data_IF_780390433477
#
_entry.id   IF_780390433477
#
_cell.length_a   1.000
_cell.length_b   1.000
_cell.length_c   1.000
_cell.angle_alpha   90.00
_cell.angle_beta   90.00
_cell.angle_gamma   90.00
#
_symmetry.space_group_name_H-M   'P 1'
#
loop_
_entity.id
_entity.type
_entity.pdbx_description
1 polymer ?
#
# COMPACT_ATOMS: atom_id res chain seq x y z
N UNK A 1 -10.78 46.18 -2.64
CA UNK A 1 -11.06 44.54 -3.53
C UNK A 1 -10.48 44.00 -4.27
N UNK A 2 -8.86 44.01 -4.65
CA UNK A 2 -8.09 43.44 -5.35
C UNK A 2 -7.50 42.05 -4.42
N UNK A 3 -8.04 42.00 -3.21
CA UNK A 3 -7.54 40.87 -2.26
C UNK A 3 -8.46 39.29 -2.70
N UNK A 4 -9.62 39.59 -2.75
CA UNK A 4 -10.43 38.09 -3.09
C UNK A 4 -10.12 37.93 -4.54
N UNK A 5 -9.73 38.46 -5.82
CA UNK A 5 -9.56 38.03 -6.86
C UNK A 5 -8.34 38.10 -6.94
N UNK A 6 -7.48 37.86 -6.38
CA UNK A 6 -5.66 37.34 -6.11
C UNK A 6 -5.98 35.87 -5.15
N UNK A 7 -6.92 35.93 -4.36
CA UNK A 7 -7.57 34.65 -3.95
C UNK A 7 -7.66 33.52 -4.72
N UNK A 8 -9.13 34.18 -5.06
CA UNK A 8 -9.78 33.26 -6.32
C UNK A 8 -9.07 32.69 -7.25
N UNK A 9 -7.99 33.49 -8.31
CA UNK A 9 -6.76 33.39 -8.69
C UNK A 9 -6.53 32.03 -8.48
N UNK A 10 -5.42 32.27 -7.21
CA UNK A 10 -4.65 31.26 -6.40
C UNK A 10 -4.97 29.95 -6.66
N UNK A 11 -6.61 30.00 -5.66
CA UNK A 11 -7.27 28.50 -5.57
C UNK A 11 -7.11 27.50 -6.69
N UNK A 12 -7.90 28.79 -8.11
CA UNK A 12 -8.34 27.93 -9.21
C UNK A 12 -6.95 27.59 -9.81
N UNK A 13 -6.03 28.24 -9.96
CA UNK A 13 -4.81 27.64 -10.52
C UNK A 13 -4.36 26.50 -9.71
N UNK A 14 -4.46 26.16 -8.71
CA UNK A 14 -4.35 25.36 -7.42
C UNK A 14 -5.38 23.83 -8.14
N UNK A 15 -6.93 24.70 -8.10
CA UNK A 15 -7.67 23.60 -8.71
C UNK A 15 -7.62 22.93 -10.17
N UNK A 16 -6.75 23.70 -11.24
CA UNK A 16 -6.15 23.69 -12.60
C UNK A 16 -5.22 22.29 -12.35
N UNK A 17 -3.97 23.14 -11.81
CA UNK A 17 -2.81 22.02 -11.40
C UNK A 17 -3.15 20.74 -10.98
N UNK A 18 -3.58 20.76 -9.52
CA UNK A 18 -4.38 19.30 -9.06
C UNK A 18 -5.15 18.56 -9.88
N UNK A 19 -6.38 19.11 -10.90
CA UNK A 19 -6.79 18.61 -11.98
C UNK A 19 -5.95 17.92 -13.08
N UNK A 20 -4.69 18.93 -13.12
CA UNK A 20 -3.74 17.82 -14.36
C UNK A 20 -2.88 17.15 -13.41
N UNK A 21 -2.49 17.29 -12.79
CA UNK A 21 -1.33 16.51 -11.82
C UNK A 21 -2.40 14.88 -11.64
N UNK A 22 -3.96 15.07 -11.26
CA UNK A 22 -4.31 13.79 -11.01
C UNK A 22 -4.58 13.13 -12.56
N UNK A 23 -4.83 13.77 -13.46
CA UNK A 23 -4.43 12.87 -14.73
C UNK A 23 -3.43 12.72 -15.35
N UNK A 24 -2.38 13.47 -14.95
CA UNK A 24 -1.14 12.84 -14.99
C UNK A 24 -0.85 11.67 -14.37
N UNK A 25 -1.02 11.45 -13.25
CA UNK A 25 -0.83 10.06 -12.16
C UNK A 25 -1.82 9.12 -12.88
N UNK A 26 -2.97 9.55 -13.24
CA UNK A 26 -3.73 8.20 -13.92
C UNK A 26 -2.89 7.48 -15.11
N UNK A 27 -2.80 8.39 -15.76
CA UNK A 27 -1.86 7.81 -17.13
C UNK A 27 -0.92 7.68 -16.66
N UNK A 28 0.07 7.56 -15.38
CA UNK A 28 1.43 6.75 -15.45
C UNK A 28 0.60 5.43 -14.65
N UNK A 29 -0.71 5.46 -13.85
CA UNK A 29 -0.80 4.20 -13.70
C UNK A 29 -1.33 3.00 -14.70
N UNK A 30 -2.00 3.96 -15.66
CA UNK A 30 -2.59 3.23 -16.85
C UNK A 30 -1.40 2.43 -17.43
N UNK A 31 -0.13 3.58 -17.73
CA UNK A 31 1.21 2.72 -18.28
C UNK A 31 2.05 2.03 -16.91
N UNK A 32 2.04 1.81 -15.82
CA UNK A 32 2.48 1.00 -15.29
C UNK A 32 2.42 -0.62 -15.29
N UNK A 33 3.84 -1.35 -15.42
CA UNK A 33 3.67 -2.64 -15.95
C UNK A 33 2.79 -3.20 -14.50
N UNK A 34 2.66 -4.64 -15.24
CA UNK A 34 2.59 -6.05 -14.21
C UNK A 34 3.75 -5.72 -13.57
N UNK A 35 3.66 -6.09 -12.19
CA UNK A 35 4.96 -6.87 -10.86
C UNK A 35 4.91 -8.02 -11.62
N UNK A 36 6.52 -8.21 -11.94
CA UNK A 36 6.56 -9.71 -12.02
C UNK A 36 6.64 -11.22 -11.75
N UNK A 37 5.25 -11.98 -12.49
CA UNK A 37 4.56 -13.17 -11.20
C UNK A 37 3.15 -12.50 -10.89
N UNK A 38 2.83 -11.58 -11.73
CA UNK A 38 1.12 -11.38 -10.85
C UNK A 38 0.71 -12.25 -10.60
N UNK A 39 -0.13 -12.03 -10.32
CA UNK A 39 -0.95 -13.72 -9.50
C UNK A 39 -2.55 -13.05 -9.72
N UNK A 40 -3.50 -14.06 -9.30
CA UNK A 40 -4.76 -13.61 -8.74
C UNK A 40 -4.74 -14.65 -7.71
N UNK A 41 -5.54 -14.06 -6.55
CA UNK A 41 -5.41 -14.71 -5.20
C UNK A 41 -6.72 -15.97 -5.23
N UNK A 42 -6.29 -17.40 -4.31
CA UNK A 42 -7.72 -18.16 -4.45
C UNK A 42 -8.83 -17.72 -3.74
N UNK A 43 -10.04 -17.75 -4.18
CA UNK A 43 -11.35 -17.39 -3.58
C UNK A 43 -11.36 -18.13 -2.26
N UNK A 44 -11.38 -17.46 -1.18
CA UNK A 44 -12.11 -17.95 0.08
C UNK A 44 -13.71 -18.69 0.03
N UNK A 45 -13.73 -19.99 0.58
CA UNK A 45 -15.15 -20.78 0.44
C UNK A 45 -15.82 -19.42 0.93
N UNK A 46 -17.24 -19.29 0.71
CA UNK A 46 -18.25 -18.20 1.63
C UNK A 46 -18.79 -18.17 2.50
N UNK A 47 -18.35 -19.43 3.47
CA UNK A 47 -18.78 -19.90 4.94
C UNK A 47 -17.88 -18.82 5.69
N UNK A 48 -16.56 -18.66 5.50
CA UNK A 48 -15.27 -17.34 5.83
C UNK A 48 -15.42 -16.27 5.65
N UNK A 49 -16.28 -15.77 4.30
CA UNK A 49 -16.25 -14.45 3.78
C UNK A 49 -17.20 -13.64 4.49
N UNK A 50 -16.79 -13.06 5.20
CA UNK A 50 -17.55 -11.49 6.67
C UNK A 50 -17.43 -10.54 5.76
N UNK A 51 -18.10 -10.60 4.99
CA UNK A 51 -17.67 -9.26 3.73
C UNK A 51 -18.31 -7.40 4.85
N UNK A 52 -18.46 -7.49 6.41
CA UNK A 52 -19.66 -6.75 6.46
C UNK A 52 -18.68 -5.96 7.38
N UNK A 53 -17.13 -6.48 8.07
CA UNK A 53 -16.88 -5.82 8.73
C UNK A 53 -15.21 -5.79 8.58
N UNK A 54 -14.46 -5.22 8.35
CA UNK A 54 -13.03 -4.57 7.82
C UNK A 54 -12.54 -5.54 8.82
N UNK A 55 -11.59 -6.63 9.06
CA UNK A 55 -10.33 -7.37 9.93
C UNK A 55 -9.40 -6.41 9.92
N UNK A 56 -9.28 -5.90 11.70
CA UNK A 56 -8.60 -5.64 12.38
C UNK A 56 -6.86 -5.42 12.22
N UNK A 57 -6.69 -6.85 11.74
CA UNK A 57 -5.31 -7.11 11.00
C UNK A 57 -5.13 -6.14 9.27
N UNK A 58 -5.97 -5.81 8.79
CA UNK A 58 -5.73 -4.99 7.39
C UNK A 58 -5.61 -3.52 7.87
N UNK A 59 -6.36 -3.14 8.86
CA UNK A 59 -5.97 -2.04 9.45
C UNK A 59 -4.65 -1.69 10.02
N UNK A 60 -4.30 -2.79 11.22
CA UNK A 60 -2.89 -2.88 11.32
C UNK A 60 -1.86 -2.74 10.56
N UNK A 61 -2.02 -3.69 9.04
CA UNK A 61 -1.28 -3.86 8.13
C UNK A 61 -1.24 -2.08 7.18
N UNK A 62 -2.05 -1.58 7.55
CA UNK A 62 -2.01 -0.18 6.94
C UNK A 62 -1.67 0.80 7.57
N UNK A 63 -1.52 1.06 9.14
CA UNK A 63 -0.81 1.58 9.90
C UNK A 63 0.56 0.99 10.07
N UNK A 64 1.33 0.01 9.82
CA UNK A 64 2.45 -0.54 10.02
C UNK A 64 2.79 0.19 8.42
N UNK A 65 2.75 -0.21 7.46
CA UNK A 65 3.27 -0.16 6.02
C UNK A 65 3.00 1.67 6.20
N UNK A 66 1.84 2.66 5.78
CA UNK A 66 1.88 3.90 6.15
C UNK A 66 3.51 4.51 6.94
N UNK A 67 3.19 3.85 8.20
CA UNK A 67 4.67 4.26 8.99
C UNK A 67 5.64 3.84 8.57
N UNK A 68 5.99 2.89 8.27
CA UNK A 68 7.45 2.53 7.42
C UNK A 68 7.36 3.47 5.69
N UNK A 69 6.66 3.51 5.10
CA UNK A 69 7.01 4.41 3.90
C UNK A 69 6.97 5.77 4.11
N UNK A 70 6.40 5.83 5.14
CA UNK A 70 6.70 7.62 5.83
C UNK A 70 8.25 7.62 6.31
N UNK A 71 8.30 7.33 6.89
CA UNK A 71 9.93 7.25 7.72
C UNK A 71 10.77 6.80 5.67
N UNK A 72 11.06 5.73 5.00
CA UNK A 72 11.36 5.98 4.20
C UNK A 72 11.33 7.14 3.36
N UNK A 73 10.14 8.14 2.87
CA UNK A 73 10.20 9.55 2.30
C UNK A 73 10.91 10.47 3.21
N UNK A 74 10.63 10.30 4.56
CA UNK A 74 11.47 11.30 5.47
C UNK A 74 13.11 11.21 5.10
N UNK A 75 13.76 9.56 5.11
CA UNK A 75 14.57 9.51 4.98
C UNK A 75 15.24 10.07 3.21
N UNK A 76 14.61 10.10 2.52
CA UNK A 76 14.77 10.67 1.44
C UNK A 76 15.16 12.03 0.82
N UNK A 77 13.81 12.56 1.77
CA UNK A 77 13.89 13.72 1.93
C UNK A 77 15.27 14.72 2.67
N UNK A 78 15.72 13.63 3.70
CA UNK A 78 16.93 13.99 3.70
C UNK A 78 18.38 14.06 3.65
N UNK A 79 18.30 12.74 2.98
CA UNK A 79 19.32 12.56 2.00
C UNK A 79 19.62 13.34 1.10
N UNK A 80 18.35 14.11 0.57
CA UNK A 80 18.56 15.20 -0.57
C UNK A 80 18.96 16.72 -0.24
N UNK A 81 19.09 16.85 1.09
CA UNK A 81 19.88 18.12 1.87
C UNK A 81 20.84 17.77 2.82
N UNK A 82 21.31 16.74 2.74
CA UNK A 82 22.73 16.37 3.56
C UNK A 82 24.03 16.04 2.09
N UNK A 83 23.43 15.52 0.96
CA UNK A 83 24.41 15.02 0.00
C UNK A 83 24.61 15.57 -0.99
N UNK A 84 24.34 17.55 -0.83
CA UNK A 84 24.08 18.27 -2.36
C UNK A 84 25.83 18.32 -2.59
N UNK A 85 26.90 18.23 -2.14
CA UNK A 85 28.04 18.29 -2.25
C UNK A 85 28.55 16.84 -3.05
N UNK A 86 27.79 15.74 -2.69
CA UNK A 86 28.34 14.39 -2.99
C UNK A 86 27.40 13.76 -3.69
N UNK A 87 27.49 14.06 -5.16
CA UNK A 87 26.58 13.30 -6.50
C UNK A 87 25.93 12.00 -5.88
N UNK A 88 26.87 11.16 -6.35
CA UNK A 88 27.36 9.86 -6.29
C UNK A 88 26.23 9.04 -5.02
N UNK A 89 26.94 9.82 -3.87
CA UNK A 89 25.83 9.37 -2.49
C UNK A 89 24.50 10.16 -2.34
N UNK A 90 24.47 11.31 -2.93
CA UNK A 90 23.18 12.15 -3.15
C UNK A 90 22.15 10.88 -4.46
N UNK A 91 22.85 10.52 -4.88
CA UNK A 91 21.69 9.46 -5.69
C UNK A 91 20.99 8.27 -5.28
N UNK A 92 22.49 7.77 -4.89
CA UNK A 92 22.31 6.48 -4.27
C UNK A 92 21.24 6.80 -2.89
N UNK A 93 21.22 7.38 -2.31
CA UNK A 93 20.53 7.68 -0.94
C UNK A 93 19.53 7.90 -1.05
N UNK A 94 19.06 8.96 -1.57
CA UNK A 94 18.19 9.16 -2.63
C UNK A 94 17.20 7.87 -2.90
N UNK A 95 17.47 7.65 -4.12
CA UNK A 95 16.81 6.52 -4.70
C UNK A 95 16.80 5.14 -4.20
N UNK A 96 17.31 4.73 -3.29
CA UNK A 96 17.02 3.83 -2.11
C UNK A 96 16.19 3.72 -1.36
N UNK A 97 15.90 5.16 -0.66
CA UNK A 97 14.70 5.38 0.23
C UNK A 97 13.48 5.54 -0.94
N UNK A 98 13.38 6.13 -2.44
CA UNK A 98 12.26 5.90 -2.82
C UNK A 98 11.85 4.90 -3.31
N UNK A 99 12.77 3.95 -3.34
CA UNK A 99 12.60 2.74 -4.09
C UNK A 99 11.98 1.37 -2.77
N UNK A 100 12.73 1.75 -1.42
CA UNK A 100 11.74 1.00 0.10
C UNK A 100 10.42 1.68 -0.43
N UNK A 101 10.01 3.13 -0.40
CA UNK A 101 9.05 3.71 0.10
C UNK A 101 7.88 2.97 -1.06
N UNK A 102 8.72 2.81 -2.72
CA UNK A 102 7.73 2.28 -3.70
C UNK A 102 7.38 0.97 -3.45
N UNK A 103 8.12 0.14 -2.88
CA UNK A 103 8.00 -1.15 -2.74
C UNK A 103 7.20 -1.57 -1.42
N UNK A 104 6.92 -0.87 -0.47
CA UNK A 104 5.82 -0.76 0.57
C UNK A 104 4.64 -0.91 0.31
N UNK A 105 4.63 0.46 -0.52
CA UNK A 105 3.62 0.89 -1.64
C UNK A 105 3.15 -0.11 -1.91
N UNK A 106 3.90 -0.59 -3.31
CA UNK A 106 3.35 -2.03 -3.98
C UNK A 106 3.00 -3.18 -3.10
N UNK A 107 3.63 -3.65 -1.82
CA UNK A 107 3.22 -4.84 -1.41
C UNK A 107 1.44 -4.29 -0.60
N UNK A 108 1.28 -3.14 0.04
CA UNK A 108 0.26 -2.63 0.67
C UNK A 108 -0.83 -3.07 0.04
N UNK A 109 -0.47 -2.24 -1.30
CA UNK A 109 -1.63 -1.78 -2.42
C UNK A 109 -2.03 -4.02 -2.93
N UNK A 110 -1.22 -4.41 -2.92
CA UNK A 110 -0.98 -5.97 -3.17
C UNK A 110 -2.06 -6.69 -2.81
N UNK A 111 -1.43 -6.83 -0.91
CA UNK A 111 -2.40 -7.39 -0.06
C UNK A 111 -3.14 -6.97 0.10
N UNK A 112 -3.82 -5.62 0.26
CA UNK A 112 -5.43 -5.18 -0.48
C UNK A 112 -5.85 -6.02 -1.32
N UNK A 113 -5.60 -5.69 -2.28
CA UNK A 113 -6.27 -6.61 -4.23
C UNK A 113 -6.34 -7.93 -3.59
N UNK A 114 -5.05 -8.35 -2.90
CA UNK A 114 -5.19 -9.84 -2.94
C UNK A 114 -6.92 -9.94 -1.81
N UNK A 115 -6.36 -9.49 -0.99
CA UNK A 115 -7.93 -9.69 0.32
C UNK A 115 -9.68 -9.14 -0.45
N UNK A 116 -9.46 -8.56 -1.47
CA UNK A 116 -10.44 -8.25 -2.02
C UNK A 116 -10.95 -9.07 -3.05
N UNK A 117 -9.76 -9.71 -3.58
CA UNK A 117 -9.73 -10.72 -4.44
C UNK A 117 -10.55 -12.56 -3.88
N UNK A 118 -9.62 -12.51 -2.66
CA UNK A 118 -10.41 -14.05 -2.09
C UNK A 118 -11.65 -13.98 -1.22
N UNK A 119 -12.30 -12.32 -1.11
CA UNK A 119 -13.75 -12.06 -0.91
C UNK A 119 -14.47 -12.27 -1.96
N UNK A 120 -14.16 -12.88 -3.22
CA UNK A 120 -15.01 -12.42 -4.44
C UNK A 120 -15.17 -11.15 -4.87
N UNK A 121 -14.45 -10.00 -4.57
CA UNK A 121 -15.45 -8.89 -4.91
C UNK A 121 -14.94 -8.84 -6.46
N UNK A 122 -15.96 -8.39 -7.22
CA UNK A 122 -16.28 -8.49 -8.78
C UNK A 122 -14.81 -7.04 -9.17
N UNK A 123 -14.38 -7.59 -10.44
CA UNK A 123 -13.03 -7.34 -11.15
C UNK A 123 -13.60 -5.95 -11.55
N UNK A 124 -14.40 -5.61 -12.17
CA UNK A 124 -14.77 -4.25 -12.29
C UNK A 124 -14.52 -3.14 -11.31
N UNK A 125 -15.17 -3.52 -9.79
CA UNK A 125 -15.39 -2.98 -8.85
C UNK A 125 -13.80 -2.78 -8.42
N UNK A 126 -13.48 -3.74 -8.30
CA UNK A 126 -11.49 -3.84 -7.90
C UNK A 126 -11.12 -2.70 -8.76
N UNK A 127 -11.20 -3.10 -10.27
CA UNK A 127 -10.07 -1.49 -10.84
C UNK A 127 -10.65 -0.49 -10.68
N UNK A 128 -12.12 -0.68 -10.23
CA UNK A 128 -12.45 1.27 -10.16
C UNK A 128 -11.79 1.23 -9.04
N UNK A 129 -11.39 0.38 -7.28
CA UNK A 129 -11.01 0.78 -5.87
C UNK A 129 -9.25 1.19 -6.51
N UNK A 130 -8.91 0.32 -7.24
CA UNK A 130 -7.22 0.36 -7.69
C UNK A 130 -7.10 1.87 -8.89
N UNK A 131 -8.39 2.60 -9.15
CA UNK A 131 -7.98 3.24 -10.39
C UNK A 131 -6.96 2.91 -11.64
N UNK A 132 -7.17 1.25 -11.70
CA UNK A 132 -6.11 0.59 -12.56
C UNK A 132 -7.01 -0.38 -14.17
N UNK A 133 -6.95 -0.21 -14.65
CA UNK A 133 -7.45 -1.25 -15.87
C UNK A 133 -7.13 -2.08 -15.76
N UNK A 134 -5.78 -3.02 -15.00
CA UNK A 134 -5.42 -4.07 -14.64
C UNK A 134 -5.23 -4.25 -13.12
N UNK A 135 -5.91 -5.00 -12.16
CA UNK A 135 -5.67 -4.85 -11.11
C UNK A 135 -5.04 -6.27 -10.39
N UNK A 136 -4.38 -6.79 -11.29
CA UNK A 136 -3.77 -8.29 -11.23
C UNK A 136 -1.85 -7.55 -11.17
N UNK A 137 -2.01 -6.28 -11.70
CA UNK A 137 -0.40 -5.82 -11.82
C UNK A 137 -0.14 -5.50 -10.48
N UNK A 138 -0.83 -5.24 -9.61
CA UNK A 138 -0.40 -5.02 -7.94
C UNK A 138 -0.03 -6.37 -7.29
N UNK A 139 -1.17 -7.35 -7.62
CA UNK A 139 -1.22 -8.47 -6.43
C UNK A 139 0.30 -9.72 -6.95
N UNK A 140 1.22 -9.91 -6.44
CA UNK A 140 2.41 -10.91 -6.70
C UNK A 140 2.25 -11.83 -5.11
N UNK A 141 3.19 -12.87 -5.68
CA UNK A 141 3.67 -13.70 -4.66
C UNK A 141 3.83 -13.12 -3.02
N UNK A 142 4.91 -11.77 -3.25
CA UNK A 142 4.76 -11.81 -1.31
C UNK A 142 3.69 -10.93 -1.02
N UNK A 143 3.08 -10.36 -1.70
CA UNK A 143 1.35 -9.89 -1.19
C UNK A 143 1.12 -10.53 -0.70
N UNK A 144 0.89 -11.77 -1.50
CA UNK A 144 -0.59 -12.86 -0.94
C UNK A 144 0.41 -13.68 0.41
N UNK A 145 1.61 -13.56 0.28
CA UNK A 145 2.38 -14.49 1.48
C UNK A 145 2.14 -13.45 2.35
N UNK A 146 2.31 -12.35 2.88
CA UNK A 146 1.79 -11.23 3.51
C UNK A 146 0.56 -11.14 3.93
N UNK A 147 -0.54 -11.11 2.82
CA UNK A 147 -1.91 -11.25 3.37
C UNK A 147 -2.69 -13.08 4.24
N UNK A 148 -1.56 -14.31 3.89
CA UNK A 148 -1.27 -15.44 4.41
C UNK A 148 -1.21 -15.11 6.13
N UNK A 149 0.42 -14.52 6.17
CA UNK A 149 0.36 -14.54 7.22
C UNK A 149 -0.36 -13.51 8.32
N UNK A 150 -1.29 -12.45 7.91
CA UNK A 150 -1.88 -11.30 8.61
C UNK A 150 -3.52 -12.30 9.21
N UNK A 151 -4.02 -13.56 7.73
CA UNK A 151 -5.05 -13.83 7.89
C UNK A 151 -4.48 -15.18 9.12
N UNK A 152 -4.01 -15.27 8.76
CA UNK A 152 -3.63 -16.67 10.49
C UNK A 152 -3.19 -17.95 9.27
N UNK A 153 -2.80 -17.92 7.81
CA UNK A 153 -3.12 -19.37 7.59
C UNK A 153 -1.77 -20.00 7.57
N UNK A 154 -1.90 -21.59 7.70
CA UNK A 154 -0.58 -22.56 8.03
C UNK A 154 -0.02 -22.34 6.76
N UNK A 155 1.35 -22.31 7.56
CA UNK A 155 2.52 -22.73 5.99
C UNK A 155 2.45 -24.41 6.08
N UNK A 156 2.23 -24.76 4.94
CA UNK A 156 2.45 -26.26 3.91
C UNK A 156 3.75 -26.90 4.95
N UNK A 157 2.91 -28.07 5.47
CA UNK A 157 3.86 -29.30 6.03
C UNK A 157 5.06 -29.31 5.08
N UNK A 158 6.24 -29.38 5.72
CA UNK A 158 7.58 -29.73 5.12
C UNK A 158 8.12 -27.97 4.13
N UNK A 159 7.61 -27.09 4.25
CA UNK A 159 8.04 -25.93 3.70
C UNK A 159 8.53 -24.96 4.97
N UNK A 160 9.65 -24.35 4.41
CA UNK A 160 9.92 -23.17 5.39
C UNK A 160 9.17 -21.97 4.84
N UNK A 161 8.93 -21.17 5.88
CA UNK A 161 8.16 -20.15 6.08
C UNK A 161 8.43 -19.21 5.55
N UNK A 162 7.67 -18.61 4.25
CA UNK A 162 8.29 -17.17 3.80
C UNK A 162 7.87 -16.07 4.25
N UNK A 163 9.70 -15.20 4.20
CA UNK A 163 9.38 -13.90 5.05
C UNK A 163 8.26 -13.14 5.37
N UNK A 164 7.51 -12.85 4.23
CA UNK A 164 6.51 -11.96 4.02
C UNK A 164 5.19 -12.46 4.94
N UNK A 165 5.05 -13.91 4.46
CA UNK A 165 4.26 -14.57 5.81
C UNK A 165 4.83 -14.37 7.67
N UNK A 166 5.66 -14.29 7.36
CA UNK A 166 6.06 -14.27 9.12
C UNK A 166 5.60 -12.41 9.51
N UNK A 167 6.51 -11.52 8.44
CA UNK A 167 5.59 -10.70 8.25
C UNK A 167 4.75 -10.14 8.81
N UNK A 168 3.69 -10.68 8.25
CA UNK A 168 2.07 -10.91 8.44
C UNK A 168 1.75 -11.01 9.60
N UNK A 169 2.10 -12.17 10.17
CA UNK A 169 1.78 -12.54 11.62
C UNK A 169 2.56 -12.08 12.40
N UNK A 170 3.24 -11.25 12.75
CA UNK A 170 3.60 -10.38 13.80
C UNK A 170 3.32 -8.78 13.62
N UNK A 171 2.75 -8.69 12.21
CA UNK A 171 1.73 -7.31 12.17
C UNK A 171 0.28 -7.97 12.96
N UNK A 172 0.04 -8.59 12.40
CA UNK A 172 -1.33 -9.30 12.94
C UNK A 172 -1.51 -9.61 15.13
N UNK A 173 -0.37 -9.89 15.30
CA UNK A 173 -0.22 -10.44 16.83
C UNK A 173 0.00 -9.08 17.30
N UNK A 174 0.64 -7.97 16.39
CA UNK A 174 1.06 -6.33 17.43
C UNK A 174 -0.51 -5.95 17.10
N UNK A 175 -1.06 -5.57 16.41
CA UNK A 175 -2.60 -5.26 16.02
C UNK A 175 -3.66 -5.69 17.23
N UNK A 176 -4.03 -7.01 17.52
CA UNK A 176 -4.66 -7.33 17.87
C UNK A 176 -4.71 -6.84 19.63
N UNK A 177 -2.83 -7.14 20.31
CA UNK A 177 -2.60 -6.09 21.29
C UNK A 177 -2.59 -4.53 21.57
N UNK A 178 -2.90 -4.00 20.45
CA UNK A 178 -3.48 -2.53 20.32
C UNK A 178 -5.02 -2.62 20.89
N UNK A 179 -5.80 -3.20 20.18
CA UNK A 179 -6.86 -3.20 20.10
C UNK A 179 -7.87 -3.36 22.37
N UNK A 180 -7.16 -4.69 22.43
CA UNK A 180 -7.43 -5.10 23.54
C UNK A 180 -7.20 -4.06 24.89
N UNK A 181 -5.99 -2.97 24.61
CA UNK A 181 -5.58 -1.98 25.35
C UNK A 181 -6.49 -0.75 25.41
N UNK A 182 -7.33 -1.15 24.36
CA UNK A 182 -8.28 0.31 23.90
C UNK A 182 -9.35 0.01 24.53
N UNK A 183 -10.24 -1.02 24.52
CA UNK A 183 -11.26 -1.51 25.23
C UNK A 183 -11.15 -1.48 26.77
N UNK A 184 -9.73 -1.93 27.24
CA UNK A 184 -9.38 -1.47 28.88
C UNK A 184 -9.66 -0.03 29.61
N UNK A 185 -9.58 0.72 28.37
CA UNK A 185 -9.64 2.28 28.64
C UNK A 185 -11.35 2.96 28.71
N UNK A 186 -12.14 2.57 28.31
CA UNK A 186 -13.61 2.26 28.60
C UNK A 186 -14.05 2.62 29.29
#
# INVERSE_FOLDING_TARGET
MASHARKNAARRQESLTGVNRRAALQDIRNTLPPTPQARTAARVPSSEANATVVPGELIALVQDFVRWGQRHLDDAVRAAHQHIEKPGDWHRLVLYALTDALAYNFLLVGALAGYLQEQGLDADLLRRHLQSPDPDRYVNQEALDLLAGLMGRPVPEGQREPTWQFVGRQIAECGVQGEDRRQTRE
#
